data_IF_519484304092
#
_entry.id   IF_519484304092
#
_cell.length_a   1.000
_cell.length_b   1.000
_cell.length_c   1.000
_cell.angle_alpha   90.00
_cell.angle_beta   90.00
_cell.angle_gamma   90.00
#
_symmetry.space_group_name_H-M   'P 1'
#
loop_
_entity.id
_entity.type
_entity.pdbx_description
1 polymer ?
#
# COMPACT_ATOMS: atom_id res chain seq x y z
N UNK A 1 26.75 -4.52 -5.38
CA UNK A 1 26.77 -2.90 -5.78
C UNK A 1 25.39 -3.00 -7.19
N UNK A 2 24.57 -2.28 -6.54
CA UNK A 2 23.51 -1.72 -7.48
C UNK A 2 23.97 -0.72 -8.61
N UNK A 3 23.55 -1.38 -10.24
CA UNK A 3 23.87 -0.52 -11.30
C UNK A 3 23.12 1.06 -11.33
N UNK A 4 23.72 2.34 -10.56
CA UNK A 4 22.73 3.37 -10.36
C UNK A 4 22.51 3.45 -12.15
N UNK A 5 20.70 4.10 -11.86
CA UNK A 5 20.84 4.43 -13.17
C UNK A 5 21.30 5.28 -14.28
N UNK A 6 22.06 5.03 -15.58
CA UNK A 6 22.79 6.11 -15.85
C UNK A 6 21.47 7.82 -16.23
N UNK A 7 21.11 7.97 -15.03
CA UNK A 7 20.41 9.60 -15.66
C UNK A 7 20.98 10.66 -15.80
N UNK A 8 21.27 11.14 -16.90
CA UNK A 8 21.24 12.39 -17.66
C UNK A 8 20.00 13.04 -18.33
N UNK A 9 18.83 13.19 -17.78
CA UNK A 9 18.02 13.39 -17.96
C UNK A 9 17.29 14.45 -16.91
N UNK A 10 17.41 15.76 -17.40
CA UNK A 10 16.66 17.06 -16.49
C UNK A 10 14.81 16.99 -16.01
N UNK A 11 15.07 15.98 -15.30
CA UNK A 11 13.68 16.25 -14.29
C UNK A 11 13.83 16.79 -13.36
N UNK A 12 12.50 18.28 -13.40
CA UNK A 12 12.85 19.06 -12.14
C UNK A 12 12.07 18.27 -11.20
N UNK A 13 11.87 16.79 -10.81
CA UNK A 13 12.05 16.07 -9.56
C UNK A 13 12.91 15.61 -9.37
N UNK A 14 12.85 15.44 -7.80
CA UNK A 14 13.77 14.37 -7.51
C UNK A 14 13.77 13.28 -7.38
N UNK A 15 14.68 11.62 -7.42
CA UNK A 15 14.76 10.68 -7.97
C UNK A 15 15.03 9.71 -6.86
N UNK A 16 14.35 8.53 -6.17
CA UNK A 16 14.79 7.80 -4.96
C UNK A 16 15.88 7.59 -5.37
N UNK A 17 16.82 7.13 -4.50
CA UNK A 17 18.44 6.35 -4.80
C UNK A 17 18.66 4.86 -4.64
N UNK A 18 17.31 4.27 -4.49
CA UNK A 18 16.94 2.84 -4.77
C UNK A 18 16.63 2.88 -5.68
N UNK A 19 16.01 3.49 -7.09
CA UNK A 19 15.71 2.86 -8.04
C UNK A 19 16.35 1.62 -8.89
N UNK A 20 16.19 0.68 -9.36
CA UNK A 20 16.64 -0.66 -10.47
C UNK A 20 16.78 -0.26 -11.67
N UNK A 21 17.59 -0.73 -12.55
CA UNK A 21 17.09 -1.33 -13.84
C UNK A 21 16.01 -2.54 -13.53
N UNK A 22 15.18 -1.97 -14.85
CA UNK A 22 14.12 -3.11 -14.63
C UNK A 22 13.91 -3.53 -16.17
N UNK A 23 13.92 -5.01 -16.92
CA UNK A 23 13.48 -5.15 -17.51
C UNK A 23 11.78 -5.50 -17.73
N UNK A 24 11.20 -4.86 -19.15
CA UNK A 24 9.43 -5.14 -19.28
C UNK A 24 10.02 -5.53 -20.82
N UNK A 25 8.14 -6.43 -20.56
CA UNK A 25 7.63 -6.93 -21.97
C UNK A 25 6.20 -6.41 -22.30
N UNK A 26 5.86 -6.22 -23.56
CA UNK A 26 4.64 -5.41 -23.87
C UNK A 26 4.04 -6.98 -24.31
N UNK A 27 2.77 -6.86 -23.88
CA UNK A 27 1.86 -7.94 -24.31
C UNK A 27 0.62 -7.37 -24.56
N UNK A 28 0.68 -7.20 -26.12
CA UNK A 28 -0.49 -6.16 -26.29
C UNK A 28 -1.99 -7.31 -26.34
N UNK A 29 -3.23 -6.58 -25.79
CA UNK A 29 -4.47 -6.92 -25.58
C UNK A 29 -5.61 -6.21 -26.79
N UNK A 30 -6.58 -5.82 -26.23
CA UNK A 30 -7.58 -5.00 -27.11
C UNK A 30 -6.96 -3.51 -27.59
N UNK A 31 -6.77 -3.05 -28.46
CA UNK A 31 -5.64 -2.16 -28.77
C UNK A 31 -6.64 -0.87 -29.58
N UNK A 32 -6.54 0.96 -29.17
CA UNK A 32 -6.70 2.05 -30.38
C UNK A 32 -5.40 2.64 -30.38
N UNK A 33 -5.89 3.62 -31.19
CA UNK A 33 -4.36 4.24 -31.73
C UNK A 33 -3.62 5.33 -30.61
N UNK A 34 -4.88 5.56 -29.58
CA UNK A 34 -4.12 6.00 -28.19
C UNK A 34 -3.32 5.37 -27.36
N UNK A 35 -3.74 3.70 -27.27
CA UNK A 35 -2.92 2.97 -26.56
C UNK A 35 -1.82 2.42 -27.34
N UNK A 36 -1.70 2.50 -28.81
CA UNK A 36 -0.75 2.39 -29.32
C UNK A 36 0.18 3.86 -29.32
N UNK A 37 0.39 4.82 -29.38
CA UNK A 37 1.04 5.57 -29.15
C UNK A 37 1.03 5.68 -27.20
N UNK A 38 0.58 5.31 -26.66
CA UNK A 38 0.86 5.56 -25.41
C UNK A 38 2.06 4.00 -24.93
N UNK A 39 1.73 3.10 -25.16
CA UNK A 39 2.47 1.89 -25.61
C UNK A 39 3.96 2.29 -25.91
N UNK A 40 3.96 3.12 -27.36
CA UNK A 40 5.19 2.78 -28.06
C UNK A 40 6.14 4.43 -27.06
N UNK A 41 5.13 5.34 -26.60
CA UNK A 41 5.81 6.33 -25.57
C UNK A 41 6.26 5.72 -24.25
N UNK A 42 5.91 4.82 -24.05
CA UNK A 42 6.21 4.04 -22.72
C UNK A 42 7.67 2.91 -22.97
N UNK A 43 7.33 2.17 -23.76
CA UNK A 43 8.48 1.64 -24.08
C UNK A 43 9.71 2.25 -24.45
N UNK A 44 9.58 3.63 -24.96
CA UNK A 44 10.52 4.49 -25.79
C UNK A 44 11.65 5.03 -24.81
N UNK A 45 10.48 5.34 -23.59
CA UNK A 45 10.97 6.12 -22.39
C UNK A 45 11.59 5.20 -21.85
N UNK A 46 11.42 3.83 -21.34
CA UNK A 46 11.98 2.59 -20.75
C UNK A 46 13.65 2.44 -21.55
N UNK A 47 13.37 2.59 -22.50
CA UNK A 47 14.74 2.49 -23.34
C UNK A 47 16.00 3.58 -23.29
N UNK A 48 15.07 4.84 -23.47
CA UNK A 48 16.08 6.30 -23.48
C UNK A 48 16.76 6.14 -21.85
N UNK A 49 16.01 5.57 -21.26
CA UNK A 49 16.62 5.41 -19.24
C UNK A 49 17.52 4.34 -19.33
N UNK A 50 17.82 3.42 -20.21
CA UNK A 50 18.77 2.33 -20.08
C UNK A 50 17.95 1.37 -19.71
N UNK A 51 16.30 1.09 -19.18
CA UNK A 51 16.02 -0.15 -19.22
C UNK A 51 15.98 -1.23 -20.41
N UNK A 52 15.33 -2.06 -19.93
CA UNK A 52 15.55 -3.39 -20.54
C UNK A 52 14.10 -3.24 -21.59
N UNK A 53 13.89 -2.98 -22.48
CA UNK A 53 12.68 -3.54 -23.52
C UNK A 53 12.74 -4.72 -24.16
N UNK A 54 12.02 -5.57 -23.35
CA UNK A 54 12.07 -7.24 -24.61
C UNK A 54 10.94 -7.70 -25.23
N UNK A 55 11.46 -8.06 -26.27
CA UNK A 55 10.22 -8.28 -27.57
C UNK A 55 9.65 -9.30 -27.59
N UNK A 56 9.82 -10.57 -26.06
CA UNK A 56 8.90 -11.35 -25.48
C UNK A 56 8.99 -11.72 -24.28
N UNK A 57 8.26 -12.02 -23.38
CA UNK A 57 8.45 -12.57 -22.32
C UNK A 57 9.26 -13.73 -21.87
N UNK A 58 10.15 -13.12 -21.10
CA UNK A 58 11.10 -14.56 -20.29
C UNK A 58 11.39 -14.31 -19.03
N UNK A 59 12.56 -15.27 -18.63
CA UNK A 59 12.59 -15.17 -17.40
C UNK A 59 13.89 -14.17 -16.83
N UNK A 60 13.60 -13.17 -16.08
CA UNK A 60 14.21 -12.03 -15.57
C UNK A 60 13.58 -10.66 -15.99
N UNK A 61 12.43 -10.59 -16.43
CA UNK A 61 11.40 -10.22 -16.79
C UNK A 61 10.56 -9.22 -15.39
N UNK A 62 10.74 -8.12 -14.97
CA UNK A 62 10.24 -7.39 -13.94
C UNK A 62 8.43 -6.56 -13.91
N UNK A 63 8.24 -6.69 -15.44
CA UNK A 63 7.23 -5.79 -15.64
C UNK A 63 6.44 -6.41 -17.26
N UNK A 64 5.26 -6.96 -16.97
CA UNK A 64 4.41 -6.65 -18.62
C UNK A 64 3.57 -5.73 -17.95
N UNK A 65 3.50 -5.59 -19.27
CA UNK A 65 2.61 -3.85 -19.79
C UNK A 65 1.57 -5.08 -20.38
N UNK A 66 0.23 -4.43 -20.50
CA UNK A 66 -0.45 -5.34 -21.66
C UNK A 66 -1.72 -4.15 -21.37
N UNK A 67 -3.37 -5.00 -21.93
CA UNK A 67 -4.20 -3.59 -22.24
C UNK A 67 -5.42 -4.42 -21.92
N UNK A 68 -6.49 -3.75 -22.27
CA UNK A 68 -8.50 -4.29 -22.09
C UNK A 68 -8.87 -2.68 -22.15
N UNK A 69 -10.17 -3.09 -22.42
CA UNK A 69 -10.99 -2.51 -22.96
C UNK A 69 -11.72 -1.71 -21.92
N UNK A 70 -11.89 -0.18 -21.96
CA UNK A 70 -12.48 0.08 -20.49
C UNK A 70 -14.06 0.15 -20.42
N UNK A 71 -14.44 -0.30 -19.30
CA UNK A 71 -16.42 -0.95 -19.44
C UNK A 71 -16.54 -2.58 -19.72
N UNK A 72 -15.58 -3.11 -20.12
CA UNK A 72 -15.93 -4.32 -20.53
C UNK A 72 -14.76 -5.25 -19.33
N UNK A 73 -15.72 -6.27 -19.17
CA UNK A 73 -14.72 -7.28 -17.82
C UNK A 73 -13.81 -8.20 -18.48
N UNK A 74 -12.91 -8.06 -18.35
CA UNK A 74 -11.86 -9.04 -18.80
C UNK A 74 -11.73 -10.61 -18.34
N UNK A 75 -11.72 -11.56 -19.22
CA UNK A 75 -12.01 -13.03 -18.69
C UNK A 75 -10.64 -13.50 -17.79
N UNK A 76 -10.92 -13.88 -16.64
CA UNK A 76 -9.73 -14.56 -15.85
C UNK A 76 -8.94 -14.96 -16.90
N UNK A 77 -9.25 -15.85 -17.33
CA UNK A 77 -7.87 -17.10 -17.74
C UNK A 77 -7.46 -16.05 -18.97
N UNK A 78 -7.65 -14.57 -19.39
CA UNK A 78 -7.00 -13.93 -20.32
C UNK A 78 -5.80 -12.84 -18.99
N UNK A 79 -6.46 -12.63 -18.23
CA UNK A 79 -5.60 -11.73 -17.18
C UNK A 79 -4.09 -12.46 -17.05
N UNK A 80 -3.20 -11.36 -17.09
CA UNK A 80 -1.75 -11.23 -17.15
C UNK A 80 -1.55 -11.90 -15.65
N UNK A 81 -2.17 -10.64 -14.80
CA UNK A 81 -2.07 -11.07 -13.03
C UNK A 81 -2.17 -11.99 -12.72
N UNK A 82 -2.71 -12.44 -13.41
CA UNK A 82 -3.68 -14.60 -12.91
C UNK A 82 -2.42 -15.72 -13.63
N UNK A 83 -2.47 -15.26 -15.05
CA UNK A 83 -1.79 -16.63 -15.56
C UNK A 83 -0.41 -15.97 -16.53
N UNK A 84 0.20 -14.69 -16.30
CA UNK A 84 1.44 -14.13 -17.10
C UNK A 84 2.19 -14.89 -16.24
N UNK A 85 2.67 -15.76 -15.43
CA UNK A 85 3.86 -16.22 -15.15
C UNK A 85 3.87 -17.71 -15.46
N UNK A 86 2.40 -18.40 -15.41
CA UNK A 86 2.46 -20.12 -16.04
C UNK A 86 2.64 -20.02 -17.47
N UNK A 87 1.85 -18.90 -17.63
CA UNK A 87 1.32 -18.32 -20.01
C UNK A 87 2.86 -18.34 -20.26
N UNK A 88 4.09 -17.55 -19.31
CA UNK A 88 4.92 -17.86 -19.80
C UNK A 88 6.07 -18.41 -19.54
N UNK A 89 5.76 -19.11 -18.51
CA UNK A 89 7.05 -20.48 -17.93
C UNK A 89 7.80 -19.35 -17.14
N UNK A 90 7.55 -18.43 -16.68
CA UNK A 90 8.23 -17.45 -15.66
C UNK A 90 8.73 -18.24 -14.08
N UNK A 91 9.44 -18.20 -13.90
CA UNK A 91 10.46 -18.45 -12.65
C UNK A 91 10.05 -17.37 -11.80
N UNK A 92 9.37 -16.46 -11.85
CA UNK A 92 9.13 -15.59 -10.89
C UNK A 92 7.60 -14.88 -11.04
N UNK A 93 6.49 -14.05 -10.70
CA UNK A 93 5.62 -13.74 -11.17
C UNK A 93 5.85 -11.84 -11.00
N UNK A 94 6.30 -11.62 -12.25
CA UNK A 94 6.68 -9.81 -12.48
C UNK A 94 4.87 -9.38 -11.87
N UNK A 95 5.47 -7.99 -11.87
CA UNK A 95 4.72 -7.31 -11.61
C UNK A 95 3.93 -6.52 -13.43
N UNK A 96 2.37 -6.53 -13.01
CA UNK A 96 1.04 -6.72 -14.67
C UNK A 96 1.03 -4.98 -14.44
N UNK A 97 0.89 -4.10 -15.42
CA UNK A 97 0.43 -2.94 -15.79
C UNK A 97 -0.71 -3.56 -16.89
N UNK A 98 -1.77 -2.77 -16.43
CA UNK A 98 -3.14 -3.04 -18.06
C UNK A 98 -2.86 -1.61 -17.60
N UNK A 99 -3.13 -1.08 -19.35
CA UNK A 99 -3.66 0.35 -19.71
C UNK A 99 -4.73 -0.09 -20.37
N UNK A 100 -5.40 1.04 -19.68
CA UNK A 100 -7.16 0.81 -19.78
C UNK A 100 -7.25 2.33 -20.52
N UNK A 101 -7.89 2.82 -21.76
CA UNK A 101 -8.11 3.81 -22.93
C UNK A 101 -9.63 4.65 -21.93
N UNK A 102 -10.20 5.41 -21.79
CA UNK A 102 -11.21 6.00 -21.89
C UNK A 102 -11.17 8.00 -22.05
N UNK A 103 -12.04 8.19 -22.78
CA UNK A 103 -12.34 9.61 -23.73
C UNK A 103 -12.55 10.25 -21.92
N UNK A 104 -12.52 11.85 -22.19
CA UNK A 104 -12.23 12.87 -21.07
C UNK A 104 -13.58 12.75 -21.23
N UNK A 105 -14.70 13.05 -21.71
CA UNK A 105 -16.31 13.05 -21.67
C UNK A 105 -16.60 11.69 -21.04
N UNK A 106 -16.34 10.64 -21.61
CA UNK A 106 -16.43 9.31 -20.72
C UNK A 106 -16.47 9.67 -19.31
N UNK A 107 -15.28 9.80 -18.86
CA UNK A 107 -14.44 9.27 -17.32
C UNK A 107 -15.12 10.59 -16.70
N UNK A 108 -15.77 11.87 -17.13
CA UNK A 108 -16.48 12.86 -16.68
C UNK A 108 -18.07 12.22 -16.53
N UNK A 109 -18.18 12.12 -16.96
CA UNK A 109 -19.95 11.31 -17.05
C UNK A 109 -20.12 9.98 -16.06
N UNK A 110 -18.81 9.12 -15.64
CA UNK A 110 -19.06 8.20 -14.88
C UNK A 110 -18.54 8.74 -13.56
N UNK A 111 -17.43 9.91 -13.65
CA UNK A 111 -17.17 10.44 -12.03
C UNK A 111 -18.57 11.60 -12.03
N UNK A 112 -19.26 12.06 -12.45
CA UNK A 112 -20.37 12.99 -12.12
C UNK A 112 -21.38 11.86 -11.52
N UNK A 113 -21.95 10.62 -12.35
CA UNK A 113 -22.48 9.40 -12.23
C UNK A 113 -22.41 9.46 -10.55
N UNK A 114 -21.06 8.90 -10.30
CA UNK A 114 -20.51 8.49 -8.95
C UNK A 114 -20.76 9.22 -7.84
N UNK A 115 -20.84 10.57 -8.34
CA UNK A 115 -20.92 11.90 -6.78
C UNK A 115 -22.30 11.91 -6.73
N UNK A 116 -23.25 11.72 -7.84
CA UNK A 116 -24.38 11.77 -7.38
C UNK A 116 -24.77 10.39 -6.44
N UNK A 117 -24.59 9.68 -6.88
CA UNK A 117 -24.96 7.68 -6.03
C UNK A 117 -24.52 8.04 -4.62
N UNK A 118 -23.21 8.05 -4.77
CA UNK A 118 -22.53 8.53 -3.00
C UNK A 118 -23.46 9.60 -2.05
N UNK A 119 -24.30 10.06 -2.57
CA UNK A 119 -24.96 11.51 -1.83
C UNK A 119 -26.15 10.21 -1.05
N UNK A 120 -26.52 8.72 -1.81
CA UNK A 120 -27.76 8.18 -1.46
C UNK A 120 -27.34 7.69 0.10
N UNK A 121 -27.60 7.90 1.11
CA UNK A 121 -27.74 6.62 2.16
C UNK A 121 -29.23 6.13 2.82
N UNK A 122 -29.33 4.61 2.51
CA UNK A 122 -28.18 4.36 2.28
C UNK A 122 -28.44 3.89 0.70
N UNK A 123 -26.79 3.12 0.26
CA UNK A 123 -26.45 3.16 -0.73
C UNK A 123 -27.87 2.33 -1.79
N UNK A 124 -28.06 2.40 -2.94
CA UNK A 124 -28.81 1.53 -3.67
C UNK A 124 -28.12 0.43 -4.20
N UNK A 125 -28.17 -0.94 -4.56
CA UNK A 125 -26.99 -1.68 -5.05
C UNK A 125 -27.52 -1.74 -6.25
N UNK A 126 -28.34 -1.20 -7.01
CA UNK A 126 -29.02 -1.29 -8.13
C UNK A 126 -28.01 0.43 -9.28
N UNK A 127 -27.61 1.01 -8.53
CA UNK A 127 -26.78 2.14 -8.65
C UNK A 127 -25.16 1.37 -9.00
N UNK A 128 -24.85 0.48 -8.60
CA UNK A 128 -23.62 -0.11 -8.71
C UNK A 128 -23.30 -1.66 -9.26
N UNK A 129 -24.18 -1.70 -10.11
CA UNK A 129 -24.32 -3.20 -11.17
C UNK A 129 -23.54 -2.90 -12.52
N UNK A 130 -22.44 -2.92 -11.63
CA UNK A 130 -21.46 -2.57 -13.13
C UNK A 130 -21.02 -4.09 -13.65
N UNK A 131 -21.10 -3.96 -15.31
CA UNK A 131 -20.28 -5.42 -15.50
C UNK A 131 -19.26 -6.37 -15.25
N UNK A 132 -19.29 -7.18 -14.79
CA UNK A 132 -18.34 -7.72 -14.05
C UNK A 132 -18.36 -8.13 -12.65
N UNK A 133 -18.77 -6.86 -12.09
CA UNK A 133 -18.95 -7.11 -10.26
C UNK A 133 -19.08 -8.28 -9.64
N UNK A 134 -19.61 -8.43 -8.43
CA UNK A 134 -20.42 -9.26 -7.96
C UNK A 134 -21.37 -8.21 -6.93
N UNK A 135 -22.21 -9.35 -6.25
CA UNK A 135 -23.65 -8.61 -6.06
C UNK A 135 -23.43 -7.61 -4.85
N UNK A 136 -22.47 -7.96 -3.95
CA UNK A 136 -21.84 -7.33 -2.77
C UNK A 136 -21.26 -6.23 -3.22
N UNK A 137 -20.53 -6.12 -4.34
CA UNK A 137 -19.55 -4.86 -4.56
C UNK A 137 -20.43 -3.30 -4.39
N UNK A 138 -21.02 -2.71 -4.21
CA UNK A 138 -22.03 -1.91 -4.10
C UNK A 138 -21.53 -1.28 -2.47
N UNK A 139 -20.83 -2.22 -1.70
CA UNK A 139 -20.67 -2.21 -0.12
C UNK A 139 -19.61 -1.14 -0.12
N UNK A 140 -18.31 -1.98 -1.31
CA UNK A 140 -17.26 -1.14 -0.85
C UNK A 140 -16.61 -0.57 -2.18
N UNK A 141 -17.54 -0.50 -3.02
CA UNK A 141 -17.59 0.83 -4.27
C UNK A 141 -18.70 2.23 -3.22
N UNK A 142 -19.20 2.18 -2.70
CA UNK A 142 -20.22 3.38 -1.93
C UNK A 142 -18.57 3.41 -0.48
N UNK A 143 -18.13 2.49 0.44
CA UNK A 143 -17.31 3.14 1.49
C UNK A 143 -16.52 3.49 0.41
N UNK A 144 -15.51 3.41 -0.22
CA UNK A 144 -14.20 3.53 -1.01
C UNK A 144 -14.56 5.02 -1.82
N UNK A 145 -15.84 4.82 -2.70
CA UNK A 145 -16.31 6.07 -3.32
C UNK A 145 -16.52 7.68 -2.14
N UNK A 146 -16.90 7.31 -0.98
CA UNK A 146 -17.46 8.00 0.22
C UNK A 146 -15.91 8.49 0.91
N UNK A 147 -15.07 7.70 0.92
CA UNK A 147 -13.76 8.23 1.50
C UNK A 147 -12.81 8.43 0.79
N UNK A 148 -12.51 8.50 -0.27
CA UNK A 148 -11.43 8.16 -1.64
C UNK A 148 -12.34 9.74 -2.68
N UNK A 149 -13.52 9.76 -2.89
CA UNK A 149 -13.82 10.41 -4.21
C UNK A 149 -14.46 9.59 -4.92
N UNK A 150 -15.57 10.30 -5.80
CA UNK A 150 -15.63 9.17 -7.22
C UNK A 150 -14.78 8.73 -7.92
N UNK A 151 -13.86 9.16 -8.06
CA UNK A 151 -12.29 8.66 -8.50
C UNK A 151 -12.07 7.25 -8.09
N UNK A 152 -12.27 7.25 -6.64
CA UNK A 152 -11.42 5.48 -6.12
C UNK A 152 -12.63 4.74 -6.06
N UNK A 153 -14.25 4.70 -6.29
CA UNK A 153 -14.97 3.93 -6.85
C UNK A 153 -14.81 3.73 -8.16
N UNK A 154 -14.84 4.36 -9.07
CA UNK A 154 -14.27 4.27 -10.12
C UNK A 154 -13.22 3.36 -10.41
N UNK A 155 -11.90 3.78 -9.86
CA UNK A 155 -10.78 3.23 -9.74
C UNK A 155 -11.18 1.67 -9.38
N UNK A 156 -11.89 1.13 -8.60
CA UNK A 156 -12.40 0.01 -7.90
C UNK A 156 -13.06 -0.91 -9.26
N UNK A 157 -13.94 -0.18 -10.32
CA UNK A 157 -14.84 -0.93 -11.08
C UNK A 157 -13.68 -1.29 -11.88
N UNK A 158 -12.97 -0.33 -12.53
CA UNK A 158 -11.89 -0.46 -13.88
C UNK A 158 -10.84 -1.63 -13.46
N UNK A 159 -10.48 -1.38 -12.08
CA UNK A 159 -9.31 -2.80 -11.46
C UNK A 159 -10.39 -4.55 -11.63
N UNK A 160 -11.17 -4.23 -11.19
CA UNK A 160 -11.95 -5.07 -11.49
C UNK A 160 -12.74 -5.84 -12.75
N UNK A 161 -12.51 -4.90 -13.41
CA UNK A 161 -13.03 -5.39 -15.12
C UNK A 161 -11.19 -5.35 -15.67
N UNK A 162 -11.16 -5.05 -15.59
CA UNK A 162 -9.70 -5.56 -16.21
C UNK A 162 -8.55 -6.13 -15.51
N UNK A 163 -9.23 -6.89 -14.75
CA UNK A 163 -8.51 -7.94 -13.78
C UNK A 163 -7.25 -7.64 -13.08
N UNK A 164 -7.21 -5.98 -12.88
CA UNK A 164 -5.48 -5.96 -13.09
C UNK A 164 -5.69 -5.34 -11.50
N UNK A 165 -4.09 -5.24 -10.22
CA UNK A 165 -4.04 -4.28 -9.48
C UNK A 165 -3.21 -3.12 -9.79
N UNK A 166 -2.54 -2.82 -10.99
CA UNK A 166 -2.06 -1.71 -11.06
C UNK A 166 -2.84 -1.66 -12.47
N UNK A 167 -3.44 -0.29 -13.16
CA UNK A 167 -4.18 0.13 -14.05
C UNK A 167 -3.19 1.85 -14.35
N UNK A 168 -3.19 1.63 -15.06
CA UNK A 168 -2.80 2.90 -16.45
C UNK A 168 -3.68 3.49 -16.95
N UNK A 169 -4.78 4.33 -16.44
CA UNK A 169 -6.43 4.72 -16.87
C UNK A 169 -5.54 5.79 -18.00
N UNK A 170 -5.21 5.56 -19.49
CA UNK A 170 -5.34 6.69 -19.90
C UNK A 170 -6.28 7.32 -20.75
N UNK A 171 -6.32 8.50 -20.12
CA UNK A 171 -7.28 9.43 -21.17
C UNK A 171 -6.81 10.47 -21.65
N UNK A 172 -7.91 10.52 -23.44
CA UNK A 172 -7.58 11.60 -24.30
C UNK A 172 -8.81 11.38 -25.08
N UNK A 173 -8.79 12.07 -26.87
CA UNK A 173 -9.52 11.64 -26.90
C UNK A 173 -8.75 11.07 -28.46
N UNK A 174 -8.02 11.68 -29.50
CA UNK A 174 -7.26 11.63 -30.46
C UNK A 174 -5.55 11.10 -30.01
N UNK A 175 -5.24 11.54 -29.02
CA UNK A 175 -3.43 11.24 -28.35
C UNK A 175 -3.99 11.78 -26.69
N UNK A 176 -2.91 11.01 -25.68
CA UNK A 176 -3.09 10.69 -24.76
C UNK A 176 -2.82 12.34 -23.68
N UNK A 177 -3.90 12.57 -23.15
CA UNK A 177 -3.60 14.43 -22.09
C UNK A 177 -3.24 13.73 -20.93
N UNK A 178 -3.09 12.77 -20.32
CA UNK A 178 -2.75 12.36 -18.97
C UNK A 178 -3.50 10.94 -18.59
N UNK A 179 -2.43 10.20 -17.77
CA UNK A 179 -2.37 8.87 -17.26
C UNK A 179 -2.89 9.01 -15.44
N UNK A 180 -3.91 8.25 -14.95
CA UNK A 180 -4.04 7.57 -13.64
C UNK A 180 -3.15 6.56 -13.41
N UNK A 181 -2.54 6.39 -12.35
CA UNK A 181 -1.64 5.58 -11.95
C UNK A 181 -2.67 4.69 -10.47
N UNK A 182 -3.80 3.90 -11.00
CA UNK A 182 -4.33 3.26 -10.25
C UNK A 182 -3.60 2.01 -9.19
N UNK A 183 -3.69 1.76 -8.50
CA UNK A 183 -3.05 0.72 -7.70
C UNK A 183 -3.75 0.42 -6.49
N UNK A 184 -3.21 -1.08 -6.08
CA UNK A 184 -4.39 -1.84 -5.64
C UNK A 184 -4.71 -1.45 -3.77
N UNK A 185 -3.85 -0.41 -3.14
CA UNK A 185 -4.25 0.01 -1.93
C UNK A 185 -5.07 1.68 -2.10
N UNK A 186 -5.32 2.13 -3.45
CA UNK A 186 -6.07 2.87 -3.60
C UNK A 186 -5.61 4.60 -4.06
N UNK A 187 -4.33 4.13 -4.36
CA UNK A 187 -3.52 5.48 -5.08
C UNK A 187 -3.75 5.97 -6.39
N UNK A 188 -3.93 7.08 -6.82
CA UNK A 188 -4.27 7.81 -8.11
C UNK A 188 -3.32 8.43 -8.59
N UNK A 189 -2.39 8.78 -8.18
CA UNK A 189 -1.57 10.02 -8.76
C UNK A 189 -1.68 9.93 -10.39
N UNK A 190 -1.40 11.79 -10.97
CA UNK A 190 -1.58 11.39 -12.31
C UNK A 190 0.06 12.05 -12.80
N UNK A 191 0.18 11.51 -14.33
CA UNK A 191 1.01 11.88 -15.12
C UNK A 191 0.22 12.54 -16.06
N UNK A 192 0.71 13.96 -16.38
CA UNK A 192 -0.36 15.16 -17.48
C UNK A 192 0.93 15.81 -18.52
N UNK A 193 0.20 15.30 -19.56
CA UNK A 193 0.70 15.62 -21.03
C UNK A 193 0.66 17.12 -21.50
N UNK A 194 1.43 17.86 -20.74
CA UNK A 194 1.59 19.64 -21.16
C UNK A 194 2.36 20.01 -21.95
N UNK A 195 3.40 19.96 -21.93
CA UNK A 195 4.44 21.03 -23.17
C UNK A 195 5.58 19.63 -23.50
N UNK A 196 5.87 18.73 -23.30
CA UNK A 196 6.97 17.87 -23.45
C UNK A 196 6.10 16.51 -23.13
N UNK A 197 5.55 15.56 -24.86
CA UNK A 197 4.93 14.46 -24.51
C UNK A 197 6.59 13.25 -23.84
N UNK A 198 8.00 13.59 -24.33
CA UNK A 198 9.20 13.11 -23.68
C UNK A 198 9.25 13.19 -22.10
N UNK A 199 8.59 14.07 -21.84
CA UNK A 199 8.44 14.08 -19.84
C UNK A 199 7.38 13.80 -19.48
N UNK A 200 6.28 13.36 -20.52
CA UNK A 200 4.85 12.72 -19.75
C UNK A 200 5.13 11.05 -19.82
N UNK A 201 6.21 10.91 -21.25
CA UNK A 201 6.11 9.42 -20.48
C UNK A 201 6.83 8.69 -20.03
N UNK A 202 8.44 9.38 -19.70
CA UNK A 202 8.93 9.62 -18.98
C UNK A 202 8.93 9.49 -17.07
N UNK A 203 8.11 10.47 -16.82
CA UNK A 203 7.51 10.75 -15.25
C UNK A 203 6.31 9.25 -15.29
N UNK A 204 5.41 8.51 -16.22
CA UNK A 204 5.16 7.60 -16.33
C UNK A 204 5.48 6.17 -16.24
N UNK A 205 6.99 5.84 -16.96
CA UNK A 205 8.24 4.81 -16.89
C UNK A 205 8.95 4.85 -15.29
N UNK A 206 9.01 6.21 -15.35
CA UNK A 206 9.11 6.34 -13.32
C UNK A 206 8.65 5.85 -12.60
N UNK A 207 7.58 6.14 -12.39
CA UNK A 207 6.01 6.07 -11.33
C UNK A 207 5.93 4.50 -11.70
N UNK A 208 5.77 3.97 -12.76
CA UNK A 208 6.24 1.78 -12.81
C UNK A 208 7.66 1.71 -11.97
N UNK A 209 9.06 1.74 -12.03
CA UNK A 209 9.95 1.50 -12.18
C UNK A 209 10.31 2.05 -10.60
N UNK A 210 9.57 2.77 -9.81
CA UNK A 210 9.55 3.63 -8.41
C UNK A 210 8.88 2.08 -7.53
N UNK A 211 7.91 2.24 -8.58
CA UNK A 211 6.57 0.74 -7.93
C UNK A 211 7.36 -0.64 -7.76
N UNK A 212 8.00 -1.03 -9.16
CA UNK A 212 9.37 -2.25 -9.50
C UNK A 212 10.10 -2.26 -8.18
N UNK A 213 11.04 -1.21 -8.23
CA UNK A 213 12.00 -1.51 -7.44
C UNK A 213 12.11 -1.58 -5.66
N UNK A 214 10.57 -1.73 -5.02
CA UNK A 214 10.79 -1.95 -3.45
C UNK A 214 10.44 -3.19 -3.80
N UNK A 215 10.50 -3.48 -2.56
CA UNK A 215 10.66 -4.87 -2.30
C UNK A 215 9.21 -5.25 -1.43
N UNK A 216 8.53 -5.99 -0.79
CA UNK A 216 7.56 -6.97 0.26
C UNK A 216 8.48 -7.36 1.28
N UNK A 217 8.13 -6.76 2.40
CA UNK A 217 8.76 -6.85 3.53
C UNK A 217 7.92 -7.40 4.77
N UNK A 218 7.37 -8.61 4.65
CA UNK A 218 6.50 -9.64 4.72
C UNK A 218 6.78 -10.98 5.36
N UNK A 219 8.04 -11.02 4.84
CA UNK A 219 8.79 -12.69 5.32
C UNK A 219 9.47 -12.55 6.48
N UNK A 220 8.03 -12.82 7.73
CA UNK A 220 8.38 -12.66 9.13
C UNK A 220 8.90 -14.25 9.65
N UNK A 221 9.66 -13.90 10.43
CA UNK A 221 10.32 -15.26 11.28
C UNK A 221 9.84 -15.42 12.98
N UNK A 222 9.63 -17.07 13.05
CA UNK A 222 8.92 -17.19 14.69
C UNK A 222 10.61 -17.75 15.55
N UNK A 223 10.41 -16.40 16.10
CA UNK A 223 11.72 -17.33 17.02
C UNK A 223 11.62 -17.90 18.34
N UNK A 224 11.76 -18.79 18.94
CA UNK A 224 11.76 -19.67 20.06
C UNK A 224 12.95 -19.44 21.83
N UNK A 225 12.29 -19.21 22.77
CA UNK A 225 11.19 -20.38 22.87
C UNK A 225 9.65 -19.40 22.48
N UNK A 226 8.42 -19.83 22.58
CA UNK A 226 7.29 -19.15 22.54
C UNK A 226 7.18 -18.13 24.07
N UNK A 227 6.17 -17.66 24.66
CA UNK A 227 6.18 -16.50 25.51
C UNK A 227 4.89 -17.95 26.56
N UNK A 228 5.64 -18.13 27.18
CA UNK A 228 4.50 -18.67 28.53
C UNK A 228 3.07 -18.21 28.66
N UNK A 229 2.16 -18.57 28.47
CA UNK A 229 0.60 -17.86 28.70
C UNK A 229 0.09 -17.53 29.98
N UNK A 230 0.70 -17.69 31.07
CA UNK A 230 1.01 -16.90 32.41
C UNK A 230 2.33 -15.79 32.27
N UNK A 231 2.89 -15.53 31.40
CA UNK A 231 3.70 -14.43 31.41
C UNK A 231 3.08 -12.95 30.48
N UNK A 232 2.48 -13.36 29.32
CA UNK A 232 1.26 -12.82 28.41
C UNK A 232 0.12 -12.57 29.46
N UNK A 233 -0.19 -12.62 30.39
CA UNK A 233 -1.49 -12.54 31.01
C UNK A 233 -0.71 -11.55 32.12
N UNK A 234 0.10 -11.38 32.71
CA UNK A 234 0.95 -10.24 32.99
C UNK A 234 1.06 -9.07 32.68
N UNK A 235 1.21 -9.05 31.39
CA UNK A 235 1.47 -7.75 30.28
C UNK A 235 0.49 -6.77 30.64
N UNK A 236 0.88 -5.58 30.55
CA UNK A 236 -0.19 -4.29 30.22
C UNK A 236 -0.49 -3.93 28.81
N UNK A 237 0.46 -4.58 27.66
CA UNK A 237 0.24 -3.73 26.30
C UNK A 237 -1.31 -4.65 26.43
N UNK A 238 -1.70 -6.21 26.20
CA UNK A 238 -2.52 -6.49 24.97
C UNK A 238 -3.79 -6.17 25.98
N UNK A 239 -3.94 -5.68 27.23
CA UNK A 239 -5.40 -5.59 27.93
C UNK A 239 -5.52 -3.40 27.31
N UNK A 240 -4.40 -2.48 27.23
CA UNK A 240 -4.36 -1.62 26.60
C UNK A 240 -4.65 -1.41 25.51
N UNK A 241 -4.32 -2.96 24.31
CA UNK A 241 -4.40 -2.75 22.93
C UNK A 241 -6.24 -2.69 22.95
N UNK A 242 -6.96 -3.90 23.66
CA UNK A 242 -8.22 -3.86 23.75
C UNK A 242 -9.12 -2.71 23.92
N UNK A 243 -8.66 -2.00 25.19
CA UNK A 243 -9.29 -0.74 25.37
C UNK A 243 -8.87 0.07 23.85
N UNK A 244 -7.84 0.57 23.69
CA UNK A 244 -8.02 1.64 22.68
C UNK A 244 -8.37 1.24 21.03
N UNK A 245 -8.49 -0.24 21.06
CA UNK A 245 -9.66 -0.61 19.83
C UNK A 245 -10.87 -0.26 20.20
N UNK A 246 -11.26 -0.21 21.07
CA UNK A 246 -12.52 0.18 21.62
C UNK A 246 -12.88 1.92 21.29
N UNK A 247 -11.77 2.66 21.62
CA UNK A 247 -12.11 4.11 21.58
C UNK A 247 -11.50 4.21 20.03
N UNK A 248 -11.10 3.27 19.25
CA UNK A 248 -10.44 3.85 17.69
C UNK A 248 -11.87 3.89 17.15
N UNK A 249 -12.72 2.60 17.29
CA UNK A 249 -13.98 2.23 16.78
C UNK A 249 -14.66 3.65 17.36
N UNK A 250 -15.37 3.66 18.60
CA UNK A 250 -16.13 4.80 18.74
C UNK A 250 -15.65 5.96 17.77
N UNK A 251 -14.93 6.18 17.21
CA UNK A 251 -14.47 7.25 16.24
C UNK A 251 -14.15 7.02 15.06
N UNK A 252 -14.68 5.91 14.44
CA UNK A 252 -14.39 5.15 13.32
C UNK A 252 -13.03 5.02 12.72
N UNK A 253 -12.49 5.33 13.48
CA UNK A 253 -10.45 5.34 13.03
C UNK A 253 -10.08 4.27 11.91
N UNK A 254 -10.33 3.21 12.39
CA UNK A 254 -10.40 2.03 10.89
C UNK A 254 -11.09 2.16 10.20
N UNK A 255 -11.33 1.61 8.79
CA UNK A 255 -12.28 1.01 7.85
C UNK A 255 -12.41 -0.40 7.16
N UNK A 256 -13.82 -0.56 6.60
CA UNK A 256 -13.87 -2.08 6.52
C UNK A 256 -12.99 -2.05 5.51
N UNK A 257 -12.89 -3.51 5.50
CA UNK A 257 -11.50 -4.56 4.62
C UNK A 257 -12.13 -4.65 3.68
N UNK A 258 -11.83 -3.72 1.91
CA UNK A 258 -11.72 -4.41 0.44
C UNK A 258 -10.87 -6.24 1.07
N UNK A 259 -12.30 -6.73 0.26
CA UNK A 259 -11.99 -7.78 0.00
C UNK A 259 -12.08 -8.29 -1.18
N UNK A 260 -11.04 -8.37 -2.42
CA UNK A 260 -11.39 -8.39 -4.08
C UNK A 260 -12.56 -9.32 -4.00
N UNK A 261 -12.80 -10.46 -3.43
CA UNK A 261 -13.53 -11.69 -3.67
C UNK A 261 -15.32 -10.94 -3.35
N UNK A 262 -15.31 -9.81 -2.76
CA UNK A 262 -16.68 -8.95 -2.32
C UNK A 262 -16.46 -7.95 -3.62
N UNK A 263 -15.36 -7.67 -4.42
CA UNK A 263 -15.60 -7.07 -5.52
C UNK A 263 -16.17 -7.89 -7.14
N UNK A 264 -15.19 -9.19 -6.97
CA UNK A 264 -14.90 -10.04 -8.08
C UNK A 264 -15.22 -11.52 -7.97
N UNK A 265 -16.02 -12.28 -8.51
CA UNK A 265 -16.37 -13.34 -8.67
C UNK A 265 -15.28 -14.17 -8.98
N UNK A 266 -13.83 -14.82 -8.81
CA UNK A 266 -13.09 -15.19 -9.68
C UNK A 266 -12.42 -16.48 -8.57
N UNK A 267 -12.54 -17.90 -9.84
CA UNK A 267 -12.54 -19.36 -8.91
C UNK A 267 -10.85 -19.56 -8.05
N UNK A 268 -9.88 -18.48 -8.45
CA UNK A 268 -8.37 -18.87 -8.24
C UNK A 268 -7.95 -17.60 -7.50
N UNK A 269 -8.64 -16.68 -7.38
CA UNK A 269 -8.08 -15.41 -6.26
C UNK A 269 -7.57 -15.63 -5.10
N UNK A 270 -8.25 -16.81 -4.18
CA UNK A 270 -8.15 -16.94 -2.91
C UNK A 270 -6.46 -17.06 -2.65
N UNK A 271 -5.30 -17.34 -3.25
CA UNK A 271 -4.33 -17.80 -2.68
C UNK A 271 -3.27 -16.85 -3.01
N UNK A 272 -3.39 -15.73 -4.20
CA UNK A 272 -2.47 -14.69 -4.63
C UNK A 272 -2.88 -13.11 -4.61
N UNK A 273 -3.83 -12.93 -4.40
CA UNK A 273 -4.28 -11.40 -3.93
C UNK A 273 -5.32 -10.92 -2.73
N UNK A 274 -6.02 -12.35 -2.20
CA UNK A 274 -6.61 -11.97 -0.81
C UNK A 274 -5.48 -11.48 0.69
N UNK A 275 -4.14 -11.10 0.33
CA UNK A 275 -2.98 -10.98 1.20
C UNK A 275 -2.96 -9.56 1.04
N UNK A 276 -3.47 -8.73 0.42
CA UNK A 276 -2.78 -7.28 -0.04
C UNK A 276 -3.46 -6.06 0.65
N UNK A 277 -4.24 -6.23 1.64
CA UNK A 277 -5.09 -4.80 2.24
C UNK A 277 -5.59 -5.03 3.93
N UNK A 278 -4.42 -4.53 4.42
CA UNK A 278 -4.82 -4.28 5.87
C UNK A 278 -5.17 -2.97 5.67
N UNK A 279 -6.71 -2.31 6.54
CA UNK A 279 -6.95 -1.08 6.50
C UNK A 279 -6.02 -0.16 7.55
N UNK A 280 -5.10 -0.66 7.84
CA UNK A 280 -3.72 -0.10 8.64
C UNK A 280 -3.81 -0.92 9.84
N UNK A 281 -3.39 -0.32 11.16
CA UNK A 281 -2.68 -1.12 12.31
C UNK A 281 -2.16 -0.21 12.86
N UNK A 282 -2.30 -0.96 14.53
CA UNK A 282 -1.37 0.02 15.67
C UNK A 282 -0.98 -1.27 16.85
N UNK A 283 -0.08 -0.88 17.49
CA UNK A 283 0.77 -1.25 18.01
C UNK A 283 1.15 -0.38 19.11
N UNK A 284 1.66 -0.71 20.88
CA UNK A 284 1.96 -0.96 21.52
C UNK A 284 3.49 -1.31 22.48
N UNK A 285 4.46 -0.46 22.77
CA UNK A 285 5.46 -1.61 23.57
C UNK A 285 5.04 -1.94 24.99
N UNK A 286 5.75 -3.52 24.76
CA UNK A 286 5.73 -4.34 26.37
C UNK A 286 7.03 -3.79 26.64
N UNK A 287 6.65 -3.51 28.04
CA UNK A 287 8.35 -3.33 28.93
C UNK A 287 8.74 -4.15 29.16
N UNK A 288 8.05 -5.58 29.95
CA UNK A 288 7.96 -6.66 30.57
C UNK A 288 9.14 -7.41 29.54
N UNK A 289 7.70 -7.59 28.40
CA UNK A 289 8.61 -8.56 27.02
C UNK A 289 9.56 -8.00 26.29
N UNK A 290 9.84 -6.72 26.70
CA UNK A 290 10.81 -5.64 25.45
C UNK A 290 10.47 -5.99 24.41
N UNK A 291 9.14 -5.87 23.64
CA UNK A 291 8.16 -6.31 22.43
C UNK A 291 7.63 -5.38 22.07
N UNK A 292 7.11 -4.97 20.97
CA UNK A 292 5.82 -4.04 20.33
C UNK A 292 5.30 -5.54 20.07
N UNK A 293 3.74 -5.33 20.99
CA UNK A 293 2.41 -5.70 20.90
C UNK A 293 1.53 -4.90 19.94
N UNK A 294 1.15 -5.57 18.14
CA UNK A 294 0.87 -5.22 17.63
C UNK A 294 -0.27 -5.76 16.94
N UNK A 295 -1.24 -5.75 15.99
CA UNK A 295 -2.43 -6.57 15.94
C UNK A 295 -1.56 -7.36 14.50
N UNK A 296 -3.03 -8.25 14.44
CA UNK A 296 -2.50 -9.09 13.52
C UNK A 296 -2.76 -8.98 12.18
N UNK A 297 -1.84 -9.57 10.69
CA UNK A 297 -2.47 -9.18 9.66
C UNK A 297 -4.03 -9.53 9.41
N UNK A 298 -4.95 -8.96 8.39
CA UNK A 298 -6.21 -9.06 8.37
C UNK A 298 -6.45 -10.40 6.67
N UNK A 299 -5.34 -10.50 6.24
CA UNK A 299 -5.21 -11.77 5.29
C UNK A 299 -4.87 -13.03 5.51
N UNK A 300 -4.56 -13.37 7.12
CA UNK A 300 -4.89 -14.76 7.64
C UNK A 300 -6.48 -14.75 8.05
N UNK A 301 -7.18 -13.50 8.50
CA UNK A 301 -8.81 -13.72 8.44
C UNK A 301 -9.22 -12.16 8.96
N UNK A 302 -10.49 -11.96 8.61
CA UNK A 302 -10.92 -10.74 9.15
C UNK A 302 -10.61 -10.22 10.75
N UNK A 303 -10.25 -8.89 10.70
CA UNK A 303 -9.95 -8.61 11.99
C UNK A 303 -10.99 -7.34 12.25
N UNK A 304 -11.77 -7.43 13.39
CA UNK A 304 -12.69 -6.37 13.41
C UNK A 304 -11.72 -5.56 14.63
N UNK A 305 -11.07 -4.71 13.99
CA UNK A 305 -10.43 -3.57 15.05
C UNK A 305 -10.76 -2.81 15.84
N UNK A 306 -12.48 -2.16 15.60
CA UNK A 306 -12.99 -1.75 16.29
C UNK A 306 -12.75 -2.71 17.97
N UNK A 307 -13.01 -4.24 17.77
CA UNK A 307 -12.97 -4.09 19.13
C UNK A 307 -12.47 -6.10 19.54
N UNK A 308 -10.46 -5.83 19.22
CA UNK A 308 -9.75 -6.73 19.07
C UNK A 308 -9.86 -7.89 20.15
N UNK A 309 -9.59 -9.07 19.66
CA UNK A 309 -9.20 -10.01 21.38
C UNK A 309 -7.86 -9.96 21.40
N UNK A 310 -7.43 -10.90 22.17
CA UNK A 310 -6.09 -11.21 22.50
C UNK A 310 -5.30 -12.08 21.43
N UNK A 311 -6.19 -13.40 20.15
CA UNK A 311 -6.15 -13.60 18.93
C UNK A 311 -5.75 -12.90 17.85
N UNK A 312 -5.97 -11.52 18.10
CA UNK A 312 -5.42 -10.74 17.06
C UNK A 312 -4.32 -9.59 17.63
N UNK A 313 -3.88 -9.87 17.97
CA UNK A 313 -2.45 -9.60 18.85
C UNK A 313 -1.07 -10.45 18.69
N UNK A 314 -0.31 -9.75 17.42
CA UNK A 314 1.03 -10.71 17.67
C UNK A 314 2.01 -10.01 18.05
N UNK A 315 3.38 -10.53 18.71
CA UNK A 315 4.75 -10.22 19.21
C UNK A 315 5.51 -9.68 18.69
N UNK A 316 6.24 -8.52 18.26
CA UNK A 316 7.34 -8.39 17.38
C UNK A 316 8.56 -8.09 18.45
N UNK A 317 9.97 -9.36 18.36
CA UNK A 317 10.86 -8.39 19.05
C UNK A 317 11.83 -8.05 18.34
N UNK A 318 11.56 -7.79 16.93
CA UNK A 318 13.10 -7.27 15.97
C UNK A 318 12.23 -7.23 14.60
N UNK A 319 13.56 -6.46 13.86
CA UNK A 319 13.49 -6.46 12.77
C UNK A 319 14.53 -7.99 12.53
N UNK A 320 14.09 -8.30 10.97
CA UNK A 320 15.72 -9.64 10.28
C UNK A 320 16.07 -8.83 9.50
N UNK A 321 17.59 -9.53 9.73
CA UNK A 321 18.34 -8.86 8.93
C UNK A 321 18.31 -8.17 7.63
N UNK A 322 18.47 -7.11 6.22
CA UNK A 322 18.42 -6.36 5.63
C UNK A 322 16.63 -6.25 5.28
N UNK A 323 16.20 -6.37 6.37
CA UNK A 323 14.64 -5.48 6.87
C UNK A 323 13.42 -6.35 5.77
N UNK A 324 13.64 -7.71 5.44
CA UNK A 324 12.84 -8.34 4.52
C UNK A 324 11.62 -8.99 5.86
N UNK A 325 11.59 -8.91 6.98
CA UNK A 325 10.48 -9.02 7.75
C UNK A 325 10.80 -8.91 9.20
N UNK A 326 9.68 -9.48 10.32
CA UNK A 326 9.80 -8.63 11.37
C UNK A 326 9.86 -10.31 12.36
N UNK A 327 11.04 -10.23 13.65
CA UNK A 327 10.92 -11.56 14.12
C UNK A 327 9.50 -11.51 15.15
N UNK A 328 9.16 -12.98 15.34
CA UNK A 328 8.03 -12.76 15.58
C UNK A 328 8.24 -13.64 16.70
N UNK A 329 7.55 -13.57 18.39
CA UNK A 329 7.51 -14.50 19.50
C UNK A 329 6.21 -15.20 19.44
N UNK A 330 5.78 -16.52 19.31
CA UNK A 330 4.64 -16.77 19.75
C UNK A 330 4.13 -16.44 20.94
N UNK A 331 3.08 -16.73 21.49
CA UNK A 331 2.12 -16.82 23.13
C UNK A 331 1.75 -18.87 23.03
N UNK A 332 2.08 -19.23 24.20
CA UNK A 332 1.54 -20.37 24.28
C UNK A 332 0.12 -20.62 24.29
N UNK A 333 -0.86 -21.28 23.82
CA UNK A 333 -2.31 -21.62 23.96
C UNK A 333 -3.30 -20.98 22.57
N UNK A 334 -2.46 -19.69 22.64
CA UNK A 334 -2.93 -18.84 21.33
C UNK A 334 -2.91 -19.35 19.87
N UNK A 335 -3.84 -18.83 19.34
CA UNK A 335 -3.56 -18.86 17.40
C UNK A 335 -2.64 -18.67 17.34
N UNK A 336 -1.77 -17.51 17.21
CA UNK A 336 -0.84 -17.11 16.94
C UNK A 336 -0.72 -17.00 14.99
N UNK A 337 -1.79 -16.14 14.52
CA UNK A 337 -2.17 -15.49 13.64
C UNK A 337 -0.69 -14.38 13.29
N UNK A 338 0.08 -14.27 11.83
CA UNK A 338 0.36 -13.38 11.68
C UNK A 338 0.20 -12.09 12.08
N UNK A 339 1.93 -10.93 12.58
CA UNK A 339 1.69 -9.60 12.50
C UNK A 339 0.56 -9.02 11.07
N UNK A 340 0.89 -7.36 11.55
CA UNK A 340 0.19 -6.85 10.20
C UNK A 340 1.44 -6.82 9.03
N UNK A 341 0.87 -6.22 7.69
CA UNK A 341 2.34 -6.37 6.50
C UNK A 341 3.06 -5.18 7.13
N UNK A 342 2.51 -3.73 7.92
CA UNK A 342 3.42 -2.92 8.35
C UNK A 342 4.26 -3.28 9.75
N UNK A 343 4.59 -4.33 10.39
CA UNK A 343 5.04 -4.51 11.33
C UNK A 343 6.48 -3.98 11.18
N UNK A 344 7.11 -4.23 9.83
CA UNK A 344 8.73 -3.56 9.90
C UNK A 344 8.33 -2.08 10.31
N UNK A 345 7.89 -1.52 9.42
CA UNK A 345 7.84 -0.07 9.34
C UNK A 345 7.50 0.00 11.03
N UNK A 346 6.64 -0.80 11.81
CA UNK A 346 6.24 -0.25 13.05
C UNK A 346 7.62 -0.05 13.78
N UNK A 347 8.12 -2.29 13.76
CA UNK A 347 9.27 -2.05 14.52
C UNK A 347 10.50 -1.34 13.94
N UNK A 348 10.97 -1.00 12.96
CA UNK A 348 12.34 0.20 12.30
C UNK A 348 11.98 1.24 12.74
N UNK A 349 10.80 2.03 12.72
CA UNK A 349 11.24 3.41 12.85
C UNK A 349 11.36 3.75 14.40
N UNK A 350 11.59 2.57 15.43
CA UNK A 350 12.20 2.76 16.57
C UNK A 350 13.68 3.30 16.87
N UNK A 351 14.20 2.57 15.71
CA UNK A 351 15.69 2.54 15.32
C UNK A 351 16.69 3.39 15.57
N UNK A 352 16.34 4.86 14.57
CA UNK A 352 17.16 5.71 15.31
C UNK A 352 16.65 6.99 16.04
N UNK A 353 15.65 6.60 17.00
CA UNK A 353 14.68 7.02 18.23
C UNK A 353 16.24 6.91 19.26
N UNK A 354 16.04 8.37 20.42
CA UNK A 354 16.15 7.79 21.67
C UNK A 354 15.61 6.61 22.58
N UNK A 355 16.21 6.09 23.18
CA UNK A 355 15.67 4.84 24.19
C UNK A 355 15.23 5.92 25.78
N UNK A 356 14.37 5.34 26.21
CA UNK A 356 13.77 5.61 27.88
C UNK A 356 14.24 4.56 28.77
N UNK A 357 14.92 5.16 29.93
CA UNK A 357 15.28 3.96 30.95
C UNK A 357 14.16 4.01 31.96
N UNK A 358 13.26 3.21 32.07
CA UNK A 358 12.16 2.57 32.99
C UNK A 358 12.50 2.47 34.17
N UNK A 359 12.49 2.73 35.63
CA UNK A 359 13.14 2.00 36.74
C UNK A 359 11.95 2.41 37.67
N UNK A 360 12.19 1.39 39.06
CA UNK A 360 11.39 1.90 40.00
C UNK A 360 12.06 2.84 40.90
N UNK A 361 11.25 3.17 41.89
CA UNK A 361 9.61 3.37 41.88
C UNK A 361 8.67 3.87 40.79
N UNK A 362 9.44 4.55 40.26
CA UNK A 362 8.49 5.59 38.88
C UNK A 362 7.40 4.80 38.03
N UNK A 363 8.31 3.22 37.70
CA UNK A 363 8.01 2.00 37.38
C UNK A 363 7.65 1.01 38.17
N UNK A 364 6.86 0.16 37.94
CA UNK A 364 6.82 -1.10 38.30
C UNK A 364 7.50 -2.25 37.15
N UNK A 365 8.44 -1.40 36.96
CA UNK A 365 9.36 -2.21 35.63
C UNK A 365 10.59 -1.87 35.59
N UNK A 366 11.60 -2.39 35.39
CA UNK A 366 13.11 -2.18 34.93
C UNK A 366 13.41 -2.35 33.06
N UNK A 367 13.57 -1.45 32.90
CA UNK A 367 13.22 -1.49 31.14
C UNK A 367 14.56 -0.40 30.34
N UNK A 368 14.85 -0.70 28.99
CA UNK A 368 15.13 0.54 28.62
C UNK A 368 13.75 0.18 27.22
N UNK A 369 13.58 1.11 27.30
CA UNK A 369 12.14 1.35 25.34
C UNK A 369 12.52 2.27 25.01
N UNK A 370 11.73 2.12 23.70
CA UNK A 370 11.77 3.20 22.63
C UNK A 370 10.77 4.57 23.33
N UNK A 371 11.42 5.33 22.56
CA UNK A 371 10.73 6.85 23.23
C UNK A 371 9.23 7.06 22.58
N UNK A 372 9.20 6.06 21.38
CA UNK A 372 7.69 5.61 21.09
C UNK A 372 7.11 4.73 21.80
N UNK A 373 6.23 4.94 22.56
CA UNK A 373 4.90 3.95 22.96
C UNK A 373 3.96 2.92 22.57
N UNK A 374 3.21 3.83 21.38
CA UNK A 374 2.36 3.35 21.03
C UNK A 374 2.44 4.05 19.21
N UNK A 375 1.71 3.23 18.58
CA UNK A 375 1.46 3.66 16.58
C UNK A 375 0.80 3.02 16.41
N UNK A 376 0.22 3.76 14.89
CA UNK A 376 -0.48 3.66 14.82
C UNK A 376 -0.68 3.97 12.94
N UNK A 377 -1.06 3.26 11.99
CA UNK A 377 -0.99 3.20 11.07
C UNK A 377 -2.51 3.15 10.88
N UNK A 378 -3.21 4.64 9.27
CA UNK A 378 -4.72 4.48 9.63
C UNK A 378 -4.52 5.25 7.76
N UNK A 379 -5.73 4.31 7.43
CA UNK A 379 -5.68 4.71 6.07
C UNK A 379 -6.82 6.18 5.70
N UNK A 380 -5.89 7.16 6.68
CA UNK A 380 -6.75 8.68 6.88
C UNK A 380 -6.51 9.51 6.46
N UNK A 381 -6.90 10.50 5.69
CA UNK A 381 -6.16 11.81 5.35
C UNK A 381 -6.24 12.65 6.36
N UNK A 382 -5.65 13.93 6.35
CA UNK A 382 -5.20 14.94 7.10
C UNK A 382 -5.79 16.22 7.14
N UNK A 383 -6.93 16.78 7.19
CA UNK A 383 -7.31 18.08 6.37
C UNK A 383 -6.83 18.94 7.20
N UNK A 384 -6.36 19.15 8.96
CA UNK A 384 -5.97 20.06 9.73
C UNK A 384 -5.13 19.41 10.59
N UNK A 385 -4.31 19.92 11.85
CA UNK A 385 -3.69 19.82 12.97
C UNK A 385 -3.49 20.69 14.10
N UNK A 386 -3.59 21.11 15.06
CA UNK A 386 -2.50 21.83 15.77
C UNK A 386 -1.07 21.52 16.01
N UNK A 387 -0.76 22.56 15.92
CA UNK A 387 0.97 22.35 15.60
C UNK A 387 1.73 22.62 17.13
N UNK A 388 0.33 23.15 17.88
CA UNK A 388 0.87 23.26 19.40
C UNK A 388 0.75 21.67 20.47
N UNK A 389 0.36 20.86 19.37
CA UNK A 389 -0.12 19.69 19.96
C UNK A 389 0.65 18.16 19.65
N UNK A 390 0.59 18.83 18.03
CA UNK A 390 1.19 17.81 17.07
C UNK A 390 2.17 18.18 16.26
N UNK A 391 2.99 17.60 16.27
CA UNK A 391 4.37 17.67 15.19
C UNK A 391 4.11 16.71 13.94
N UNK A 392 3.79 17.50 12.75
CA UNK A 392 3.71 16.72 11.44
C UNK A 392 6.02 16.31 11.23
N UNK A 393 5.77 15.19 10.70
CA UNK A 393 7.03 15.00 10.01
C UNK A 393 7.23 14.24 8.90
N UNK A 394 7.47 15.10 7.16
CA UNK A 394 7.34 15.08 6.43
C UNK A 394 8.28 14.07 5.95
N UNK A 395 8.17 13.22 4.98
CA UNK A 395 8.45 12.35 4.40
C UNK A 395 9.88 13.03 3.36
N UNK A 396 10.51 12.64 3.05
CA UNK A 396 11.61 13.16 1.65
C UNK A 396 10.91 13.63 0.99
N UNK A 397 11.02 15.20 -0.38
CA UNK A 397 9.56 15.49 -1.18
C UNK A 397 9.49 14.06 -2.43
N UNK A 398 10.51 13.17 -2.62
CA UNK A 398 10.72 12.14 -3.28
C UNK A 398 9.53 11.08 -3.58
N UNK A 399 9.07 10.96 -1.88
CA UNK A 399 7.75 10.17 -2.12
C UNK A 399 6.76 10.75 -2.86
N UNK A 400 6.39 12.12 -2.45
CA UNK A 400 4.84 12.96 -2.58
C UNK A 400 4.82 12.96 -4.41
N UNK A 401 6.30 12.93 -5.15
CA UNK A 401 6.44 12.64 -6.36
C UNK A 401 5.88 11.46 -6.82
N UNK A 402 6.71 10.16 -6.34
CA UNK A 402 6.43 9.16 -6.47
C UNK A 402 6.22 8.01 -5.49
N UNK A 403 5.11 7.63 -5.81
CA UNK A 403 3.85 6.88 -4.43
C UNK A 403 5.10 5.40 -4.54
N UNK A 404 5.25 5.08 -3.54
CA UNK A 404 5.41 3.66 -2.88
C UNK A 404 3.96 3.25 -2.30
N UNK A 405 3.79 1.73 -2.64
CA UNK A 405 2.83 0.92 -1.69
C UNK A 405 2.86 0.57 -0.59
N UNK A 406 2.21 -0.41 0.27
CA UNK A 406 1.54 -0.04 1.97
C UNK A 406 2.69 -1.74 1.75
N UNK A 407 3.40 -2.03 2.75
CA UNK A 407 4.03 -3.26 2.95
C UNK A 407 5.41 -3.17 2.53
N UNK A 408 6.07 -1.91 2.10
CA UNK A 408 7.63 -2.38 1.62
C UNK A 408 8.56 -1.51 2.44
N UNK A 409 9.63 -2.08 2.11
CA UNK A 409 10.62 -1.47 2.65
C UNK A 409 11.04 0.02 2.28
N UNK A 410 10.86 0.51 1.03
CA UNK A 410 10.37 2.05 1.04
C UNK A 410 9.95 2.71 1.55
N UNK A 411 8.22 2.21 2.03
CA UNK A 411 7.84 2.87 3.10
C UNK A 411 7.99 3.10 4.64
N UNK A 412 8.84 1.49 4.82
CA UNK A 412 9.09 1.64 6.31
C UNK A 412 10.94 2.42 6.05
N UNK A 413 11.47 3.01 4.95
CA UNK A 413 12.54 3.81 5.19
C UNK A 413 12.04 5.18 5.21
N UNK A 414 11.29 5.41 4.36
CA UNK A 414 10.13 6.31 4.19
C UNK A 414 9.95 7.29 5.53
N UNK A 415 8.94 6.19 6.06
CA UNK A 415 8.50 6.36 7.83
C UNK A 415 9.97 6.69 8.93
N UNK A 416 10.60 5.86 9.09
CA UNK A 416 11.74 5.73 9.75
C UNK A 416 12.51 7.15 9.57
N UNK A 417 13.16 7.62 8.17
CA UNK A 417 13.63 8.81 8.11
C UNK A 417 12.58 9.94 8.91
N UNK A 418 11.35 10.34 8.02
CA UNK A 418 10.38 11.28 8.38
C UNK A 418 10.52 11.39 10.38
N UNK A 419 10.57 10.28 11.12
CA UNK A 419 10.39 10.54 12.25
C UNK A 419 11.30 10.34 13.25
N UNK A 420 12.74 9.93 12.55
CA UNK A 420 14.27 10.39 12.85
C UNK A 420 14.47 11.59 13.14
N UNK A 421 13.59 12.71 12.23
CA UNK A 421 13.44 13.93 12.56
C UNK A 421 12.47 14.65 13.63
N UNK A 422 11.70 14.09 13.82
CA UNK A 422 10.40 14.54 15.00
C UNK A 422 11.20 15.18 16.14
N UNK A 423 11.14 15.95 16.16
CA UNK A 423 12.07 17.28 17.29
C UNK A 423 11.00 16.44 18.60
N UNK A 424 9.22 16.40 18.66
CA UNK A 424 8.65 15.83 20.11
C UNK A 424 9.17 14.06 20.19
N UNK A 425 9.85 13.78 19.63
CA UNK A 425 10.38 12.06 19.82
C UNK A 425 12.18 12.73 20.08
N UNK A 426 12.88 13.55 19.48
CA UNK A 426 14.23 14.00 19.81
C UNK A 426 14.60 14.69 21.52
N UNK A 427 13.44 15.87 21.33
CA UNK A 427 13.74 16.87 22.16
C UNK A 427 12.94 16.52 23.41
N UNK A 428 13.59 15.90 24.60
CA UNK A 428 12.66 15.95 25.54
C UNK A 428 11.82 17.18 26.61
N UNK A 429 12.53 18.25 25.82
CA UNK A 429 12.20 19.77 26.35
C UNK A 429 10.86 20.24 25.65
N UNK A 430 10.41 18.87 24.42
CA UNK A 430 9.38 19.63 23.56
C UNK A 430 7.88 19.26 23.95
N UNK A 431 7.33 19.86 24.19
CA UNK A 431 5.71 20.15 24.98
C UNK A 431 4.50 18.96 23.94
N UNK A 432 5.11 18.75 22.50
CA UNK A 432 3.92 17.91 22.22
C UNK A 432 4.62 16.30 22.60
N UNK A 433 3.29 15.60 22.55
CA UNK A 433 3.49 14.32 22.71
C UNK A 433 3.36 13.55 21.29
N UNK A 434 2.64 14.09 20.26
CA UNK A 434 2.27 12.87 19.07
C UNK A 434 3.20 13.64 18.17
N UNK A 435 3.79 12.75 17.04
CA UNK A 435 4.45 13.37 15.31
C UNK A 435 3.36 12.17 14.52
N UNK A 436 3.07 12.45 13.32
CA UNK A 436 2.47 11.94 12.56
C UNK A 436 2.98 12.29 11.41
N UNK A 437 3.04 11.48 10.44
CA UNK A 437 3.72 11.68 8.69
C UNK A 437 2.30 11.37 8.06
N UNK A 438 2.68 11.79 6.63
CA UNK A 438 1.79 11.07 5.43
C UNK A 438 2.18 10.60 4.67
N UNK A 439 1.65 9.43 4.42
CA UNK A 439 2.12 8.51 2.68
C UNK A 439 0.98 9.35 1.65
N UNK A 440 1.82 9.23 0.55
CA UNK A 440 0.59 10.23 -0.37
C UNK A 440 -0.02 9.52 -1.67
#
# INVERSE_FOLDING_TARGET
MANALPLALNLDKPLHPWLKRIAIAFVPGPMDPVLEETAHGILHSFKLVGHEVLEQPRDGVDVLLTTATYGEPLNWRKSLVLTGRKRFGLSNKPTVFTMVHVTPERLQKDLDYFEDILKKEPPDPADYNFPGMATEAYRVLFEQGRRGGPILALQRVVQSQAMGLKVLLVVGDDRPEYVYHFDLVGAYPKSVNRDDPTLFYHDIALRMTTTVSTREVTDHEVVSPPIPYEEWQSWDAPKAMRAAAIELGKRHFFTEMVRINDLVNVPAVQDSVASQYSEGCFGTWEPKGNALVATITGSARPVDKDNITEDDLAVLVGVRPRGIGAFIKHVEGKRNDPPSSEAVEMMDMDRPLPRVHLAPPQWNVEADVPVVRSKLHGHRGVKAFDPSLVEYAPLDPVYFDYIVSCATDAQAQGVRDAFARAQCLLNPDDPRQIAFTILP
#
